data_IF_602571169443
#
_entry.id   IF_602571169443
#
_cell.length_a   1.000
_cell.length_b   1.000
_cell.length_c   1.000
_cell.angle_alpha   90.00
_cell.angle_beta   90.00
_cell.angle_gamma   90.00
#
_symmetry.space_group_name_H-M   'P 1'
#
loop_
_entity.id
_entity.type
_entity.pdbx_description
1 polymer ?
#
# COMPACT_ATOMS: atom_id res chain seq x y z
N UNK A 1 31.10 -2.49 9.52
CA UNK A 1 30.10 -3.23 9.17
C UNK A 1 30.00 -2.74 7.83
N UNK A 2 30.15 -3.76 6.57
CA UNK A 2 29.85 -3.83 5.34
C UNK A 2 27.80 -3.75 5.64
N UNK A 3 27.36 -2.86 5.75
CA UNK A 3 25.90 -2.55 6.20
C UNK A 3 25.35 -3.64 5.15
N UNK A 4 24.87 -4.61 4.83
CA UNK A 4 24.62 -5.39 3.70
C UNK A 4 23.06 -4.92 2.99
N UNK A 5 23.37 -4.47 2.10
CA UNK A 5 22.09 -3.58 1.20
C UNK A 5 21.06 -4.26 1.00
N UNK A 6 21.14 -5.74 1.24
CA UNK A 6 19.60 -6.25 1.27
C UNK A 6 18.44 -6.12 2.04
N UNK A 7 19.18 -5.30 3.56
CA UNK A 7 18.54 -4.84 4.56
C UNK A 7 17.99 -3.08 4.27
N UNK A 8 18.05 -2.79 2.89
CA UNK A 8 18.11 -1.33 3.20
C UNK A 8 16.91 -1.16 1.61
N UNK A 9 16.13 -0.51 2.45
CA UNK A 9 14.78 -0.26 1.69
C UNK A 9 14.94 1.70 1.20
N UNK A 10 14.83 1.68 -0.41
CA UNK A 10 14.33 3.43 -0.56
C UNK A 10 13.05 3.38 -0.96
N UNK A 11 12.12 3.89 -0.02
CA UNK A 11 10.59 3.99 -0.91
C UNK A 11 9.91 5.56 -0.42
N UNK A 12 9.02 5.71 -1.43
CA UNK A 12 7.84 6.77 -1.27
C UNK A 12 6.86 6.70 -1.55
N UNK A 13 6.23 7.73 -0.38
CA UNK A 13 4.38 7.55 -0.77
C UNK A 13 3.96 8.53 -1.89
N UNK A 14 3.30 8.08 -2.41
CA UNK A 14 2.47 8.92 -3.91
C UNK A 14 1.11 8.80 -3.49
N UNK A 15 0.35 9.91 -3.61
CA UNK A 15 -0.91 9.91 -3.56
C UNK A 15 -2.11 10.90 -4.49
N UNK A 16 -2.96 10.72 -4.85
CA UNK A 16 -3.54 12.15 -5.07
C UNK A 16 -3.90 12.88 -3.61
N UNK A 17 -4.21 14.42 -3.92
CA UNK A 17 -4.60 15.69 -2.68
C UNK A 17 -5.74 14.86 -2.04
N UNK A 18 -5.39 14.52 -0.48
CA UNK A 18 -6.20 14.55 0.25
C UNK A 18 -6.73 12.67 0.11
N UNK A 19 -5.83 12.08 -0.47
CA UNK A 19 -5.76 10.58 -0.43
C UNK A 19 -5.02 9.78 1.33
N UNK A 20 -4.62 11.18 1.98
CA UNK A 20 -4.01 10.51 3.36
C UNK A 20 -2.74 10.26 3.51
N UNK A 21 -1.83 10.68 2.36
CA UNK A 21 -0.70 10.35 2.45
C UNK A 21 0.31 10.59 3.43
N UNK A 22 0.26 12.22 4.07
CA UNK A 22 0.94 12.32 5.14
C UNK A 22 0.56 11.54 6.41
N UNK A 23 -0.95 11.58 6.68
CA UNK A 23 -1.30 10.16 7.40
C UNK A 23 -0.79 9.23 7.72
N UNK A 24 -0.67 8.59 6.16
CA UNK A 24 0.03 7.49 6.35
C UNK A 24 1.39 7.46 6.52
N UNK A 25 2.25 8.35 6.47
CA UNK A 25 3.75 8.85 6.67
C UNK A 25 3.42 8.82 8.34
N UNK A 26 3.15 9.51 8.88
CA UNK A 26 2.74 9.85 9.98
C UNK A 26 2.70 8.25 10.87
N UNK A 27 1.69 7.54 10.75
CA UNK A 27 1.74 6.43 11.04
C UNK A 27 2.22 5.06 11.21
N UNK A 28 3.23 5.46 9.67
CA UNK A 28 4.61 4.23 9.80
C UNK A 28 5.49 4.23 10.65
N UNK A 29 5.94 5.41 10.90
CA UNK A 29 6.55 6.32 11.88
C UNK A 29 6.79 6.20 13.25
N UNK A 30 4.93 6.30 13.61
CA UNK A 30 4.57 5.98 14.77
C UNK A 30 5.18 4.25 14.75
N UNK A 31 4.30 3.23 14.35
CA UNK A 31 4.57 2.12 14.21
C UNK A 31 6.28 1.58 14.29
N UNK A 32 6.91 2.30 13.66
CA UNK A 32 8.61 1.81 13.45
C UNK A 32 8.83 2.70 14.57
N UNK A 33 8.06 3.08 15.75
CA UNK A 33 8.94 3.79 17.16
C UNK A 33 9.41 4.83 17.16
N UNK A 34 9.71 5.26 15.96
CA UNK A 34 10.69 6.76 15.39
C UNK A 34 10.60 8.24 16.28
N UNK A 35 8.45 8.16 15.93
CA UNK A 35 8.13 8.84 16.76
C UNK A 35 7.19 8.35 18.10
N UNK A 36 6.92 9.37 18.85
CA UNK A 36 6.19 8.92 20.22
C UNK A 36 4.53 9.15 19.78
N UNK A 37 4.18 10.29 19.27
CA UNK A 37 2.94 10.55 19.32
C UNK A 37 2.63 11.05 17.51
N UNK A 38 2.08 10.30 17.40
CA UNK A 38 1.33 10.54 15.71
C UNK A 38 0.69 11.98 15.69
N UNK A 39 1.32 12.63 14.56
CA UNK A 39 0.84 14.06 14.31
C UNK A 39 -0.45 13.78 13.36
N UNK A 40 -1.58 14.97 13.48
CA UNK A 40 -2.05 15.59 12.69
C UNK A 40 -2.35 16.53 11.52
N UNK A 41 -2.94 16.54 10.73
CA UNK A 41 -2.23 17.70 9.45
C UNK A 41 -3.49 18.80 9.66
N UNK A 42 -4.54 18.25 10.36
CA UNK A 42 -5.64 19.67 10.50
C UNK A 42 -5.34 20.31 12.03
N UNK A 43 -4.13 19.52 12.48
CA UNK A 43 -3.54 20.53 13.78
C UNK A 43 -1.78 21.33 13.28
N UNK A 44 -1.19 20.68 12.06
CA UNK A 44 -0.48 21.41 11.87
C UNK A 44 0.54 20.59 12.46
N UNK A 45 0.44 19.33 12.81
CA UNK A 45 1.32 18.52 13.92
C UNK A 45 1.99 17.77 13.17
N UNK A 46 2.27 17.26 11.97
CA UNK A 46 3.36 16.37 11.02
C UNK A 46 4.39 16.55 11.45
N UNK A 47 5.30 15.48 10.98
CA UNK A 47 6.63 15.73 11.35
C UNK A 47 7.31 16.15 9.93
N UNK A 48 6.44 15.55 8.84
CA UNK A 48 7.21 15.28 7.60
C UNK A 48 6.68 17.30 7.12
N UNK A 49 5.87 17.78 7.30
CA UNK A 49 4.75 19.07 6.99
C UNK A 49 5.26 20.06 7.56
N UNK A 50 6.65 20.53 7.80
CA UNK A 50 7.51 21.40 8.56
C UNK A 50 7.25 23.26 8.59
N UNK A 51 6.99 23.67 6.83
CA UNK A 51 6.56 24.62 6.38
C UNK A 51 5.48 25.40 7.09
N UNK A 52 5.25 26.52 7.33
CA UNK A 52 4.34 26.99 8.08
C UNK A 52 3.15 27.20 6.78
N UNK A 53 3.17 27.35 5.60
CA UNK A 53 2.56 27.15 4.73
C UNK A 53 1.56 25.57 4.37
N UNK A 54 2.35 24.64 4.80
CA UNK A 54 2.04 23.35 4.65
C UNK A 54 1.27 22.96 5.30
N UNK A 55 1.10 23.37 6.78
CA UNK A 55 0.54 23.34 8.29
C UNK A 55 -0.53 24.21 7.71
N UNK A 56 -0.96 25.63 7.52
CA UNK A 56 -1.90 26.55 7.54
C UNK A 56 -3.08 25.68 6.21
N UNK A 57 -2.40 24.94 5.40
CA UNK A 57 -3.35 24.81 4.17
C UNK A 57 -3.53 22.81 4.29
N UNK A 58 -2.78 22.46 4.71
CA UNK A 58 -3.41 21.09 4.64
C UNK A 58 -2.67 20.12 3.74
N UNK A 59 -1.32 20.64 3.06
CA UNK A 59 -1.03 20.14 1.57
C UNK A 59 0.79 19.97 1.97
N UNK A 60 1.21 18.76 1.82
CA UNK A 60 2.61 18.71 1.16
C UNK A 60 3.40 19.34 -0.04
N UNK A 61 4.10 20.35 0.58
CA UNK A 61 4.72 20.94 -0.78
C UNK A 61 5.80 20.65 -1.26
N UNK A 62 7.02 20.34 -0.20
CA UNK A 62 7.94 19.97 -0.18
C UNK A 62 8.22 18.77 0.13
N UNK A 63 9.29 17.84 -0.59
CA UNK A 63 9.10 16.20 -0.40
C UNK A 63 10.48 15.92 1.11
N UNK A 64 9.46 15.61 1.57
CA UNK A 64 9.80 15.26 3.43
C UNK A 64 10.86 13.59 3.24
N UNK A 65 12.52 13.85 3.56
CA UNK A 65 13.52 12.50 3.83
C UNK A 65 13.10 12.32 5.40
N UNK A 66 12.86 11.10 5.63
CA UNK A 66 12.63 10.48 7.04
C UNK A 66 13.43 8.52 6.80
N UNK A 67 13.41 8.38 7.77
CA UNK A 67 14.03 7.34 8.31
C UNK A 67 13.86 6.43 9.72
N UNK A 68 13.33 5.35 9.08
CA UNK A 68 13.07 4.32 10.52
C UNK A 68 13.47 2.86 10.54
N UNK A 69 13.52 2.28 11.26
CA UNK A 69 14.01 0.79 11.51
C UNK A 69 12.49 -0.17 11.40
N UNK A 70 12.76 -1.03 10.56
CA UNK A 70 11.53 -2.05 11.04
C UNK A 70 12.36 -3.20 11.11
N UNK A 71 12.19 -4.33 12.69
CA UNK A 71 12.54 -5.94 11.96
C UNK A 71 14.26 -5.44 12.37
N UNK A 72 14.58 -6.02 11.22
CA UNK A 72 16.02 -6.13 10.58
C UNK A 72 16.17 -4.90 9.96
N UNK A 73 15.35 -4.69 8.96
CA UNK A 73 15.18 -3.56 8.16
C UNK A 73 15.15 -2.03 8.28
N UNK A 74 16.17 -1.57 7.45
CA UNK A 74 16.31 0.03 7.26
C UNK A 74 15.42 0.80 6.31
N UNK A 75 14.92 1.47 6.56
CA UNK A 75 13.64 1.89 5.59
C UNK A 75 14.10 3.64 5.23
N UNK A 76 14.75 3.56 4.32
CA UNK A 76 14.78 5.57 4.39
C UNK A 76 13.35 5.74 3.60
N UNK A 77 12.62 6.68 3.67
CA UNK A 77 11.15 7.35 3.31
C UNK A 77 11.76 8.11 2.55
N UNK A 78 10.88 9.09 1.67
CA UNK A 78 10.38 10.01 0.81
C UNK A 78 9.07 10.27 0.82
N UNK A 79 8.65 11.63 1.53
CA UNK A 79 7.04 11.83 1.48
C UNK A 79 7.04 12.54 0.44
N UNK A 80 6.39 12.18 -0.81
CA UNK A 80 6.37 13.53 -2.41
C UNK A 80 5.07 14.16 -2.38
N UNK A 81 5.03 15.63 -2.70
CA UNK A 81 4.23 16.24 -3.10
C UNK A 81 2.74 15.46 -3.77
N UNK A 82 1.35 15.49 -3.24
CA UNK A 82 0.52 14.76 -3.83
C UNK A 82 -0.29 15.71 -5.07
N UNK A 83 0.39 17.02 -4.73
CA UNK A 83 -0.54 18.20 -6.23
C UNK A 83 0.32 18.16 -7.27
N UNK A 84 -0.50 18.33 -8.32
CA UNK A 84 0.06 18.19 -9.21
C UNK A 84 1.08 19.64 -9.79
N UNK A 85 0.53 20.67 -9.51
CA UNK A 85 1.97 21.60 -9.71
C UNK A 85 3.09 21.18 -9.03
N UNK A 86 3.43 20.28 -8.33
CA UNK A 86 4.41 20.14 -7.90
C UNK A 86 5.18 18.69 -8.65
N UNK A 87 4.57 18.47 -9.80
CA UNK A 87 4.81 16.92 -10.80
C UNK A 87 6.67 17.31 -10.87
N UNK A 88 7.19 18.37 -11.18
CA UNK A 88 8.59 17.83 -11.23
C UNK A 88 9.57 17.62 -10.22
N UNK A 89 9.21 17.41 -8.63
CA UNK A 89 9.52 17.05 -7.40
C UNK A 89 8.96 15.69 -7.12
N UNK A 90 7.71 15.77 -8.09
CA UNK A 90 7.63 14.38 -7.50
C UNK A 90 8.30 13.57 -8.60
N UNK A 91 8.60 13.67 -9.44
CA UNK A 91 9.12 12.69 -10.48
C UNK A 91 10.96 12.84 -10.41
N UNK A 92 11.67 13.92 -9.43
CA UNK A 92 12.73 13.68 -8.67
C UNK A 92 12.86 13.08 -8.06
N UNK A 93 12.06 12.54 -6.66
CA UNK A 93 11.66 11.37 -5.87
C UNK A 93 12.05 10.16 -6.51
N UNK A 94 10.85 10.12 -7.54
CA UNK A 94 11.16 8.91 -7.98
C UNK A 94 12.06 8.05 -8.85
N UNK A 95 12.55 8.99 -9.21
CA UNK A 95 14.56 8.55 -10.31
C UNK A 95 15.25 8.20 -8.80
N UNK A 96 14.98 8.22 -7.52
CA UNK A 96 15.90 7.89 -6.41
C UNK A 96 15.25 6.60 -5.72
N UNK A 97 13.88 5.88 -6.06
CA UNK A 97 13.57 5.14 -5.11
C UNK A 97 13.66 4.02 -5.35
N UNK A 98 13.77 3.11 -4.47
CA UNK A 98 13.57 1.53 -5.31
C UNK A 98 12.17 1.19 -5.58
N UNK A 99 11.38 1.97 -4.49
CA UNK A 99 9.61 1.57 -4.99
C UNK A 99 9.20 2.57 -4.22
N UNK A 100 7.78 2.41 -4.52
CA UNK A 100 6.29 3.63 -4.31
C UNK A 100 5.44 2.71 -3.67
N UNK A 101 4.80 3.10 -2.29
CA UNK A 101 3.36 3.14 -2.01
C UNK A 101 2.34 4.19 -2.77
N UNK A 102 1.60 3.51 -3.50
CA UNK A 102 0.72 4.11 -4.52
C UNK A 102 -0.48 4.41 -3.25
N UNK A 103 -0.51 5.52 -2.81
CA UNK A 103 -1.88 5.77 -1.81
C UNK A 103 -3.28 6.09 -2.81
N UNK A 104 -4.43 5.01 -2.75
CA UNK A 104 -5.81 5.46 -3.17
C UNK A 104 -6.69 5.85 -2.36
N UNK A 105 -7.83 6.25 -2.59
CA UNK A 105 -8.88 6.73 -1.58
C UNK A 105 -10.33 5.94 -1.60
N UNK A 106 -10.58 5.32 -0.48
CA UNK A 106 -11.64 4.11 -1.04
C UNK A 106 -12.83 4.93 -1.09
N UNK A 107 -13.27 6.28 -0.97
CA UNK A 107 -14.36 7.12 -1.74
C UNK A 107 -13.99 7.46 -3.05
N UNK A 108 -12.84 8.43 -3.50
CA UNK A 108 -12.47 8.87 -4.63
C UNK A 108 -12.47 8.06 -5.38
N UNK A 109 -11.66 6.32 -5.36
CA UNK A 109 -11.10 5.73 -6.19
C UNK A 109 -9.95 6.04 -6.99
N UNK A 110 -10.11 6.33 -8.43
CA UNK A 110 -8.78 6.14 -8.81
C UNK A 110 -9.31 7.56 -9.82
N UNK A 111 -8.41 8.66 -8.97
CA UNK A 111 -8.39 10.29 -9.39
C UNK A 111 -7.83 10.34 -10.82
N UNK A 112 -7.73 11.55 -11.80
CA UNK A 112 -6.92 11.67 -12.83
C UNK A 112 -5.29 11.99 -12.34
N UNK A 113 -5.29 12.74 -10.89
CA UNK A 113 -3.69 12.56 -10.34
C UNK A 113 -3.30 11.91 -9.89
N UNK A 114 -3.53 10.49 -9.99
CA UNK A 114 -3.18 9.35 -9.80
C UNK A 114 -3.27 8.67 -10.88
N UNK A 115 -3.53 9.08 -11.65
CA UNK A 115 -3.27 8.16 -13.41
C UNK A 115 -1.57 8.78 -14.31
N UNK A 116 -1.87 10.32 -13.45
CA UNK A 116 -0.60 11.00 -13.58
C UNK A 116 0.77 10.73 -13.34
N UNK A 117 0.44 10.28 -11.94
CA UNK A 117 1.52 9.70 -11.29
C UNK A 117 1.96 8.29 -11.15
N UNK A 118 1.00 7.24 -11.97
CA UNK A 118 1.05 6.27 -11.96
C UNK A 118 1.85 5.95 -13.86
N UNK A 119 1.81 7.22 -14.16
CA UNK A 119 2.33 7.15 -15.84
C UNK A 119 3.92 7.17 -15.50
N UNK A 120 3.70 8.51 -14.43
CA UNK A 120 5.65 9.07 -13.94
C UNK A 120 6.36 7.77 -14.12
N UNK A 121 5.66 7.15 -12.55
CA UNK A 121 6.07 5.38 -11.76
C UNK A 121 6.47 4.91 -13.38
N UNK A 122 5.61 4.51 -14.37
CA UNK A 122 5.85 3.30 -15.37
C UNK A 122 7.05 4.09 -16.24
N UNK A 123 7.04 5.22 -16.23
CA UNK A 123 8.02 5.83 -17.30
C UNK A 123 9.28 5.60 -16.40
N UNK A 124 9.57 5.42 -15.23
CA UNK A 124 10.86 5.43 -14.74
C UNK A 124 11.11 3.78 -14.10
N UNK A 125 9.94 3.04 -14.16
CA UNK A 125 10.26 1.60 -14.22
C UNK A 125 9.95 1.40 -12.77
N UNK A 126 9.47 2.25 -11.81
CA UNK A 126 9.52 2.13 -10.12
C UNK A 126 8.89 1.03 -9.82
N UNK A 127 9.00 0.03 -9.06
CA UNK A 127 8.14 -1.16 -8.90
C UNK A 127 7.20 -0.64 -7.64
N UNK A 128 6.03 -1.33 -7.92
CA UNK A 128 4.83 -0.47 -6.38
C UNK A 128 4.08 -1.59 -5.82
N UNK A 129 3.48 -1.12 -4.84
CA UNK A 129 2.10 -1.34 -4.40
C UNK A 129 1.25 -0.25 -4.13
N UNK A 130 -0.09 -1.21 -3.91
CA UNK A 130 -1.50 0.29 -3.48
C UNK A 130 -1.68 -0.02 -2.47
N UNK A 131 -1.66 0.76 -1.82
CA UNK A 131 -3.00 1.31 -0.45
C UNK A 131 -4.09 1.46 -0.47
N UNK A 132 -5.21 1.15 -0.12
CA UNK A 132 -6.63 1.80 -0.59
C UNK A 132 -6.89 2.48 1.27
N UNK A 133 -6.81 3.52 0.75
CA UNK A 133 -7.00 4.22 2.40
C UNK A 133 -8.23 4.85 2.63
N UNK A 134 -8.50 5.43 3.76
CA UNK A 134 -10.19 5.61 4.12
C UNK A 134 -11.21 4.60 3.60
N UNK A 135 -11.02 3.56 4.49
CA UNK A 135 -12.37 2.30 4.16
C UNK A 135 -13.21 2.67 5.21
N UNK A 136 -12.90 3.78 6.46
CA UNK A 136 -13.90 3.83 7.52
C UNK A 136 -14.74 5.14 6.89
N UNK A 137 -14.95 5.72 5.57
CA UNK A 137 -15.69 6.53 5.36
C UNK A 137 -16.73 5.93 4.92
N UNK A 138 -17.79 6.71 4.93
CA UNK A 138 -19.16 6.10 4.19
C UNK A 138 -19.10 6.87 2.77
N UNK A 139 -19.41 5.45 1.94
CA UNK A 139 -19.30 5.54 1.17
C UNK A 139 -17.96 5.14 0.25
N UNK A 140 -17.03 4.71 0.55
CA UNK A 140 -16.11 3.62 0.61
C UNK A 140 -16.15 2.27 0.62
N UNK A 141 -15.51 2.02 -1.11
CA UNK A 141 -15.68 0.45 -1.41
C UNK A 141 -14.17 0.27 -2.12
N UNK A 142 -13.82 -0.49 -1.53
CA UNK A 142 -12.26 -1.00 -1.96
C UNK A 142 -12.78 -2.07 -3.04
N UNK A 143 -13.68 -2.39 -3.66
CA UNK A 143 -13.96 -3.66 -4.62
C UNK A 143 -13.96 -2.61 -6.02
N UNK A 144 -14.48 -1.09 -5.55
CA UNK A 144 -14.97 -0.70 -6.71
C UNK A 144 -13.94 0.13 -7.19
N UNK A 145 -12.88 0.25 -6.50
CA UNK A 145 -11.80 0.95 -6.31
C UNK A 145 -10.34 0.21 -6.61
N UNK A 146 -10.34 -1.24 -6.66
CA UNK A 146 -10.00 -2.35 -7.22
C UNK A 146 -10.32 -2.60 -9.09
N UNK A 147 -11.90 -2.46 -8.95
CA UNK A 147 -12.36 -2.35 -10.37
C UNK A 147 -11.67 -1.13 -11.10
N UNK A 148 -11.92 -0.39 -10.87
CA UNK A 148 -11.32 1.30 -11.29
C UNK A 148 -9.84 1.37 -11.60
N UNK A 149 -8.84 0.50 -10.51
CA UNK A 149 -7.59 0.43 -11.15
C UNK A 149 -7.19 -0.67 -12.00
N UNK A 150 -7.85 -1.64 -12.03
CA UNK A 150 -7.95 -2.42 -13.30
C UNK A 150 -8.38 -1.96 -14.94
N UNK A 151 -9.36 -1.54 -15.27
CA UNK A 151 -9.76 -0.25 -16.04
C UNK A 151 -8.81 0.68 -16.52
N UNK A 152 -8.38 1.51 -15.32
CA UNK A 152 -7.40 3.05 -16.01
C UNK A 152 -5.64 2.01 -16.11
N UNK A 153 -5.13 0.94 -15.44
CA UNK A 153 -4.38 0.67 -15.31
C UNK A 153 -3.61 -0.59 -15.54
N UNK A 154 -2.80 -0.85 -17.19
CA UNK A 154 -2.96 -2.16 -17.52
C UNK A 154 -1.94 -2.70 -17.04
N UNK A 155 -1.60 -3.04 -15.84
CA UNK A 155 -0.62 -3.65 -15.24
C UNK A 155 -1.49 -4.80 -14.65
N UNK A 156 -1.55 -5.88 -13.91
CA UNK A 156 -2.06 -6.77 -12.98
C UNK A 156 -2.03 -6.05 -11.65
N UNK A 157 -3.85 -5.85 -11.46
CA UNK A 157 -4.36 -5.59 -9.60
C UNK A 157 -4.23 -6.38 -9.69
N UNK A 158 -3.70 -6.88 -8.04
CA UNK A 158 -3.72 -7.94 -7.47
C UNK A 158 -4.53 -7.91 -6.20
N UNK A 159 -5.50 -7.59 -5.29
CA UNK A 159 -5.84 -7.98 -4.16
C UNK A 159 -4.90 -8.73 -3.33
N UNK A 160 -4.38 -8.57 -2.31
CA UNK A 160 -4.06 -9.36 -1.56
C UNK A 160 -4.14 -9.57 0.37
N UNK A 161 -5.42 -8.44 0.48
CA UNK A 161 -6.07 -8.40 1.33
C UNK A 161 -7.37 -7.73 0.99
N UNK A 162 -8.52 -7.96 1.65
CA UNK A 162 -9.74 -7.56 1.44
C UNK A 162 -10.31 -6.81 3.07
N UNK A 163 -11.09 -6.09 2.98
CA UNK A 163 -11.18 -5.56 4.08
C UNK A 163 -12.76 -6.18 4.83
N UNK A 164 -12.91 -6.54 5.97
CA UNK A 164 -14.24 -6.67 6.88
C UNK A 164 -14.80 -5.65 7.34
N UNK A 165 -16.15 -5.69 6.52
CA UNK A 165 -16.90 -5.24 7.38
C UNK A 165 -18.06 -5.71 8.28
N UNK A 166 -18.34 -5.42 9.54
CA UNK A 166 -19.87 -5.60 10.28
C UNK A 166 -20.29 -4.36 11.06
N UNK A 167 -21.75 -4.66 10.59
CA UNK A 167 -22.90 -3.77 11.07
C UNK A 167 -22.38 -2.40 9.84
N UNK A 168 -21.99 -2.58 8.83
CA UNK A 168 -21.32 -1.00 7.57
C UNK A 168 -19.88 -0.87 8.37
N UNK A 169 -19.54 -1.14 9.38
CA UNK A 169 -17.99 -0.27 10.24
C UNK A 169 -17.06 -1.31 9.83
N UNK A 170 -15.73 -0.70 9.20
CA UNK A 170 -15.12 -1.27 8.98
C UNK A 170 -14.56 -1.82 10.13
N UNK A 171 -13.69 -3.13 10.68
CA UNK A 171 -13.50 -3.68 12.05
C UNK A 171 -12.25 -4.69 11.44
N UNK A 172 -11.81 -4.71 10.23
CA UNK A 172 -10.25 -5.97 9.90
C UNK A 172 -10.35 -5.51 8.53
N UNK A 173 -9.21 -6.51 8.43
CA UNK A 173 -8.72 -7.48 6.61
C UNK A 173 -8.36 -8.48 6.49
N UNK A 174 -8.88 -9.41 5.96
CA UNK A 174 -8.47 -10.73 5.34
C UNK A 174 -7.36 -10.58 4.95
N UNK A 175 -6.19 -11.33 5.12
CA UNK A 175 -4.83 -11.47 4.52
C UNK A 175 -4.71 -12.83 3.95
N UNK A 176 -5.32 -12.84 2.37
CA UNK A 176 -5.60 -14.14 1.31
C UNK A 176 -4.01 -14.74 1.03
N UNK A 177 -2.87 -14.35 1.82
CA UNK A 177 -1.86 -15.01 1.86
C UNK A 177 -1.44 -16.00 3.13
N UNK A 178 -1.83 -15.72 4.20
CA UNK A 178 -1.89 -16.24 5.20
C UNK A 178 -2.82 -16.83 5.57
N UNK A 179 -4.17 -16.57 4.83
CA UNK A 179 -5.50 -17.00 4.90
C UNK A 179 -6.18 -17.35 6.82
N UNK A 180 -5.67 -15.50 6.89
CA UNK A 180 -6.49 -14.93 8.25
C UNK A 180 -7.42 -14.16 8.59
N UNK A 181 -8.00 -13.97 9.14
CA UNK A 181 -8.82 -12.67 9.42
C UNK A 181 -7.65 -12.00 10.64
N UNK A 182 -7.73 -10.30 10.08
CA UNK A 182 -6.77 -9.46 11.41
C UNK A 182 -8.31 -8.44 12.00
N UNK A 183 -8.54 -8.83 12.97
CA UNK A 183 -9.28 -7.60 13.71
C UNK A 183 -8.26 -6.63 14.73
N UNK A 184 -8.78 -5.79 14.78
CA UNK A 184 -8.01 -4.66 15.67
C UNK A 184 -9.15 -4.65 16.93
N UNK A 185 -8.10 -4.45 17.66
CA UNK A 185 -9.08 -3.71 19.13
C UNK A 185 -8.46 -2.36 19.29
N UNK A 186 -7.95 -1.51 19.09
CA UNK A 186 -8.02 -0.05 19.52
C UNK A 186 -7.81 0.49 18.44
N UNK A 187 -8.26 1.61 18.45
CA UNK A 187 -7.94 2.45 17.48
C UNK A 187 -6.60 3.47 16.89
N UNK A 188 -5.50 2.73 17.65
CA UNK A 188 -4.24 2.83 17.34
C UNK A 188 -3.78 1.89 16.92
N UNK A 189 -4.21 0.65 16.74
CA UNK A 189 -4.57 -0.17 15.60
C UNK A 189 -2.82 -1.10 16.15
N UNK A 190 -2.47 -1.09 17.18
CA UNK A 190 -1.38 -1.83 18.07
C UNK A 190 -1.74 -3.23 18.43
N UNK A 191 -2.75 -3.25 19.06
CA UNK A 191 -3.40 -4.83 19.44
C UNK A 191 -4.46 -5.45 18.47
N UNK A 192 -3.71 -6.10 17.52
CA UNK A 192 -4.51 -6.71 16.58
C UNK A 192 -4.34 -8.91 16.89
N UNK A 193 -5.56 -9.46 16.99
CA UNK A 193 -5.57 -10.59 16.78
C UNK A 193 -5.87 -11.56 15.41
N UNK A 194 -5.36 -12.82 14.95
CA UNK A 194 -5.10 -12.69 13.94
C UNK A 194 -6.67 -14.01 14.23
N UNK A 195 -7.59 -14.25 13.58
CA UNK A 195 -8.72 -15.08 13.43
C UNK A 195 -9.24 -15.92 12.39
N UNK A 196 -9.84 -16.83 12.46
CA UNK A 196 -10.61 -17.51 11.69
C UNK A 196 -10.85 -16.62 10.32
N UNK A 197 -11.17 -16.88 9.70
CA UNK A 197 -11.78 -16.24 8.38
C UNK A 197 -13.57 -16.26 8.79
N UNK A 198 -14.32 -15.48 9.21
CA UNK A 198 -15.70 -15.35 9.30
C UNK A 198 -16.77 -16.24 8.18
N UNK A 199 -17.98 -17.05 8.54
CA UNK A 199 -18.31 -17.88 7.79
C UNK A 199 -18.94 -17.07 6.20
N UNK A 200 -19.45 -15.89 6.66
CA UNK A 200 -19.86 -14.65 5.61
C UNK A 200 -19.03 -14.42 4.93
N UNK A 201 -17.79 -14.66 5.12
CA UNK A 201 -16.97 -13.81 4.11
C UNK A 201 -16.05 -14.95 3.29
N UNK A 202 -16.63 -16.36 3.49
CA UNK A 202 -15.86 -17.49 2.81
C UNK A 202 -15.71 -17.53 1.56
N UNK A 203 -16.86 -17.35 1.31
CA UNK A 203 -16.91 -17.14 -0.29
C UNK A 203 -16.34 -16.48 -0.86
N UNK A 204 -16.47 -15.01 -0.34
CA UNK A 204 -15.63 -14.06 -0.85
C UNK A 204 -14.11 -14.20 -1.11
N UNK A 205 -13.48 -14.35 -0.27
CA UNK A 205 -12.18 -15.18 0.54
C UNK A 205 -12.21 -16.23 -0.47
N UNK A 206 -12.81 -17.18 -0.40
CA UNK A 206 -12.12 -17.63 -1.34
C UNK A 206 -12.12 -17.40 -2.99
N UNK A 207 -13.32 -16.80 -3.78
CA UNK A 207 -12.79 -16.10 -5.03
C UNK A 207 -11.98 -14.89 -4.86
N UNK A 208 -11.57 -14.53 -4.07
CA UNK A 208 -10.35 -13.13 -4.45
C UNK A 208 -8.74 -14.23 -4.24
N UNK A 209 -9.32 -15.51 -3.09
CA UNK A 209 -7.68 -16.08 -2.90
C UNK A 209 -7.85 -17.00 -4.13
N UNK A 210 -8.26 -17.28 -4.92
CA UNK A 210 -7.73 -18.43 -6.31
C UNK A 210 -8.04 -17.60 -7.92
N UNK A 211 -8.50 -16.20 -7.49
CA UNK A 211 -8.07 -15.23 -8.27
C UNK A 211 -6.30 -14.81 -8.11
N UNK A 212 -6.15 -14.66 -6.89
CA UNK A 212 -4.71 -14.32 -6.49
C UNK A 212 -3.57 -15.44 -6.90
N UNK A 213 -4.15 -16.70 -6.65
CA UNK A 213 -3.25 -18.07 -6.98
C UNK A 213 -3.26 -17.90 -8.67
N UNK A 214 -4.72 -17.73 -9.10
CA UNK A 214 -4.72 -17.90 -10.86
C UNK A 214 -4.26 -16.82 -11.78
N UNK A 215 -3.76 -15.83 -11.09
CA UNK A 215 -3.24 -14.52 -11.86
C UNK A 215 -1.52 -14.34 -11.66
N UNK A 216 -1.17 -14.92 -10.46
CA UNK A 216 0.20 -14.82 -10.13
C UNK A 216 0.60 -16.07 -11.19
N UNK A 217 0.15 -17.49 -11.44
CA UNK A 217 0.26 -18.19 -12.23
C UNK A 217 0.47 -18.16 -13.52
N UNK A 218 -0.95 -17.13 -14.18
CA UNK A 218 -0.54 -16.32 -15.51
C UNK A 218 0.62 -15.78 -15.76
N UNK A 219 1.16 -15.29 -14.68
CA UNK A 219 2.27 -14.35 -14.66
C UNK A 219 3.79 -15.05 -14.60
N UNK A 220 3.86 -16.76 -14.10
CA UNK A 220 4.94 -17.32 -13.94
C UNK A 220 4.82 -18.39 -13.99
N UNK A 221 5.56 -19.14 -15.22
CA UNK A 221 5.45 -20.62 -15.37
C UNK A 221 6.35 -21.48 -14.06
N UNK A 222 7.16 -20.63 -13.36
CA UNK A 222 7.18 -21.51 -12.22
C UNK A 222 6.61 -21.64 -11.22
N UNK A 223 5.94 -20.62 -10.85
CA UNK A 223 4.88 -20.48 -10.35
C UNK A 223 3.44 -21.05 -10.94
N UNK A 224 3.11 -21.44 -12.07
CA UNK A 224 1.69 -22.36 -12.85
C UNK A 224 2.40 -24.02 -12.00
N UNK A 225 3.95 -24.19 -12.64
CA UNK A 225 3.98 -25.81 -12.40
C UNK A 225 3.42 -26.01 -10.85
N UNK A 226 4.23 -25.01 -9.78
CA UNK A 226 3.57 -25.54 -8.91
C UNK A 226 2.31 -25.22 -8.27
N UNK A 227 1.51 -24.81 -8.94
CA UNK A 227 -0.14 -24.35 -8.50
C UNK A 227 -0.40 -26.56 -9.01
N UNK A 228 0.09 -26.58 -10.23
CA UNK A 228 -0.31 -28.04 -10.68
C UNK A 228 -0.12 -29.25 -10.02
N UNK A 229 1.00 -29.34 -9.88
CA UNK A 229 2.28 -30.15 -9.56
C UNK A 229 1.67 -30.52 -7.50
N UNK A 230 1.18 -28.89 -7.03
CA UNK A 230 0.87 -29.25 -5.88
C UNK A 230 -0.17 -28.73 -5.29
N UNK A 231 -1.38 -29.30 -4.33
CA UNK A 231 -2.43 -28.96 -3.61
C UNK A 231 -2.38 -27.87 -2.46
N UNK A 232 -1.42 -27.56 -2.09
CA UNK A 232 -1.08 -26.98 -1.16
C UNK A 232 0.27 -26.01 -1.49
N UNK A 233 -0.35 -24.51 -1.52
CA UNK A 233 1.02 -23.31 -1.57
C UNK A 233 1.15 -23.18 -0.86
N UNK A 234 2.75 -22.52 -0.31
CA UNK A 234 3.18 -22.51 1.02
C UNK A 234 2.63 -20.53 0.82
N UNK A 235 3.00 -19.89 1.91
CA UNK A 235 2.56 -18.47 2.16
C UNK A 235 4.01 -18.06 1.69
N UNK A 236 5.36 -18.43 2.04
CA UNK A 236 7.04 -17.90 1.30
C UNK A 236 6.93 -18.20 -0.03
N UNK A 237 6.47 -19.21 -0.76
CA UNK A 237 6.37 -19.15 -1.78
C UNK A 237 5.07 -18.09 -2.63
N UNK A 238 4.13 -17.70 -2.43
CA UNK A 238 3.28 -16.42 -2.60
C UNK A 238 4.06 -15.51 -2.37
N UNK A 239 4.69 -15.36 -1.23
CA UNK A 239 5.71 -14.26 -1.07
C UNK A 239 6.86 -14.15 -2.26
N UNK A 240 7.45 -15.11 -2.37
CA UNK A 240 8.82 -15.35 -3.43
C UNK A 240 8.15 -14.76 -4.88
N UNK A 241 7.02 -15.59 -5.10
CA UNK A 241 6.72 -15.20 -6.48
C UNK A 241 5.76 -13.76 -6.99
N UNK A 242 5.83 -13.24 -5.70
CA UNK A 242 4.52 -12.00 -6.16
C UNK A 242 5.37 -11.16 -5.93
N UNK A 243 7.01 -10.93 -4.99
CA UNK A 243 7.82 -10.30 -4.86
C UNK A 243 8.71 -9.86 -6.32
N UNK A 244 8.79 -11.12 -7.44
CA UNK A 244 9.42 -11.15 -8.42
C UNK A 244 8.91 -10.68 -9.32
N UNK A 245 7.57 -10.82 -9.22
CA UNK A 245 6.64 -9.87 -10.26
C UNK A 245 6.26 -8.60 -9.76
N UNK A 246 6.30 -8.48 -8.77
CA UNK A 246 5.88 -6.65 -8.34
C UNK A 246 7.37 -5.82 -8.99
N UNK A 247 8.50 -6.66 -8.53
CA UNK A 247 9.98 -5.63 -8.86
C UNK A 247 10.35 -5.78 -10.38
N UNK A 248 9.43 -6.79 -11.36
CA UNK A 248 9.08 -6.64 -12.99
C UNK A 248 7.92 -5.90 -13.34
N UNK A 249 7.39 -4.82 -12.45
CA UNK A 249 6.45 -4.26 -12.70
C UNK A 249 4.97 -5.04 -13.40
N UNK A 250 4.85 -6.30 -13.07
CA UNK A 250 4.31 -7.40 -14.17
C UNK A 250 2.60 -7.01 -12.95
N UNK A 251 2.89 -7.02 -12.20
CA UNK A 251 1.99 -6.91 -10.91
C UNK A 251 1.74 -5.83 -9.91
N UNK A 252 0.61 -5.51 -9.24
CA UNK A 252 0.42 -4.45 -8.24
C UNK A 252 -0.47 -4.82 -7.20
N UNK A 253 0.32 -5.84 -6.24
CA UNK A 253 -0.48 -5.83 -5.20
C UNK A 253 -0.89 -4.80 -4.19
N UNK A 254 -2.59 -4.92 -4.18
CA UNK A 254 -3.31 -4.13 -3.18
C UNK A 254 -3.63 -4.31 -2.05
N UNK A 255 -3.50 -3.17 -0.96
CA UNK A 255 -3.42 -3.47 0.65
C UNK A 255 -5.06 -2.92 0.95
#
# INVERSE_FOLDING_TARGET
MKENLEFIRNIGFVAHIDAGKTTTTERFLFYTKRIYKVGQVDEGTTTTDWMEQERERGITITSAATYCEWKDYYINIIDTPGHIDFTVEVERSLKVLDGIVVIFCGVGGVEPQSETVWYQADKYNIPRIAFINKLDRDGADFYSVVEEMEKNFATVILPVQIPIYENDEFVGMIDLIKQKAIYYEDELGLVFNYKEIPEFLQDKFKLYRDNLIEKLAELDDEFMHKVIETDNIEENDIIKFLRRNVIKNKVVPVL
#
